data_IF_514578827920
#
_entry.id   IF_514578827920
#
_cell.length_a   1.000
_cell.length_b   1.000
_cell.length_c   1.000
_cell.angle_alpha   90.00
_cell.angle_beta   90.00
_cell.angle_gamma   90.00
#
_symmetry.space_group_name_H-M   'P 1'
#
loop_
_entity.id
_entity.type
_entity.pdbx_description
1 polymer ?
#
# COMPACT_ATOMS: atom_id res chain seq x y z
N UNK A 1 16.28 56.81 19.61
CA UNK A 1 16.65 55.98 19.14
C UNK A 1 16.45 54.51 19.72
N UNK A 2 15.40 53.58 19.61
CA UNK A 2 14.83 52.69 20.19
C UNK A 2 14.93 51.12 19.11
N UNK A 3 16.47 50.56 19.31
CA UNK A 3 16.30 49.39 18.29
C UNK A 3 15.47 48.44 19.25
N UNK A 4 14.66 47.97 17.97
CA UNK A 4 13.73 46.94 18.30
C UNK A 4 14.88 45.68 18.05
N UNK A 5 14.95 44.99 19.09
CA UNK A 5 15.47 43.66 18.99
C UNK A 5 14.32 42.37 18.77
N UNK A 6 14.33 42.27 17.75
CA UNK A 6 13.53 40.90 17.08
C UNK A 6 13.93 39.65 17.65
N UNK A 7 13.35 39.35 18.94
CA UNK A 7 13.39 37.88 19.81
C UNK A 7 12.71 37.04 18.33
N UNK A 8 13.00 35.42 17.69
CA UNK A 8 12.74 34.69 16.95
C UNK A 8 12.61 33.65 18.44
N UNK A 9 10.98 33.51 18.94
CA UNK A 9 10.52 32.51 19.50
C UNK A 9 10.59 31.27 19.20
N UNK A 10 11.64 30.44 19.65
CA UNK A 10 11.36 29.23 19.25
C UNK A 10 10.48 28.14 19.46
N UNK A 11 9.16 28.38 19.09
CA UNK A 11 8.40 27.62 19.99
C UNK A 11 8.27 26.07 19.61
N UNK A 12 8.50 25.20 20.59
CA UNK A 12 8.48 24.04 20.72
C UNK A 12 6.80 22.84 21.07
N UNK A 13 6.48 22.40 20.16
CA UNK A 13 5.12 21.79 20.47
C UNK A 13 5.94 20.72 20.63
N UNK A 14 5.32 19.84 21.94
CA UNK A 14 5.60 18.48 22.42
C UNK A 14 3.72 18.23 22.13
N UNK A 15 4.29 16.64 20.84
CA UNK A 15 2.68 16.25 20.58
C UNK A 15 3.16 14.97 21.17
N UNK A 16 2.35 14.28 22.05
CA UNK A 16 2.19 13.18 22.57
C UNK A 16 1.29 12.41 21.38
N UNK A 17 1.78 12.14 20.33
CA UNK A 17 0.91 10.76 19.57
C UNK A 17 0.98 9.61 20.45
N UNK A 18 -0.36 9.23 21.27
CA UNK A 18 -0.63 8.47 21.75
C UNK A 18 -1.34 7.40 20.34
N UNK A 19 -1.36 6.03 20.56
CA UNK A 19 -1.72 4.88 19.21
C UNK A 19 -3.42 5.62 19.23
N UNK A 20 -3.79 6.60 18.28
CA UNK A 20 -4.60 6.91 17.88
C UNK A 20 -4.66 7.99 16.51
N UNK A 21 -3.71 7.24 16.00
CA UNK A 21 -4.38 7.95 14.15
C UNK A 21 -5.62 7.50 13.88
N UNK A 22 -6.34 8.90 14.49
CA UNK A 22 -7.70 8.97 13.52
C UNK A 22 -7.75 9.23 12.15
N UNK A 23 -7.01 7.94 11.10
CA UNK A 23 -7.91 7.71 9.65
C UNK A 23 -9.01 7.88 9.94
N UNK A 24 -9.60 9.28 9.38
CA UNK A 24 -10.88 9.41 9.17
C UNK A 24 -10.68 9.07 7.39
N UNK A 25 -10.98 7.71 7.49
CA UNK A 25 -11.00 7.09 5.88
C UNK A 25 -12.59 6.53 5.84
N UNK A 26 -13.31 8.18 5.64
CA UNK A 26 -14.60 8.02 5.35
C UNK A 26 -14.87 8.09 3.81
N UNK A 27 -14.27 6.72 3.24
CA UNK A 27 -14.69 7.17 2.00
C UNK A 27 -14.62 5.52 1.46
N UNK A 28 -15.61 4.67 1.24
CA UNK A 28 -16.13 3.77 0.70
C UNK A 28 -15.03 3.42 -0.26
N UNK A 29 -13.78 2.29 -0.31
CA UNK A 29 -12.81 2.56 -1.50
C UNK A 29 -14.00 1.14 -2.23
N UNK A 30 -14.28 1.12 -3.58
CA UNK A 30 -14.42 0.07 -3.92
C UNK A 30 -13.71 -1.01 -4.70
N UNK A 31 -12.84 -1.59 -3.90
CA UNK A 31 -11.89 -2.58 -3.64
C UNK A 31 -12.57 -3.89 -4.17
N UNK A 32 -12.62 -4.37 -5.39
CA UNK A 32 -13.53 -4.89 -6.08
C UNK A 32 -15.05 -4.86 -5.38
N UNK A 33 -15.45 -4.30 -6.73
CA UNK A 33 -16.49 -4.30 -7.28
C UNK A 33 -17.41 -5.91 -7.66
N UNK A 34 -18.23 -6.44 -7.10
CA UNK A 34 -18.74 -7.73 -7.34
C UNK A 34 -18.68 -7.33 -9.05
N UNK A 35 -18.02 -8.05 -9.92
CA UNK A 35 -18.39 -8.01 -11.31
C UNK A 35 -19.68 -8.22 -11.54
N UNK A 36 -20.60 -8.35 -11.84
CA UNK A 36 -22.20 -8.56 -12.31
C UNK A 36 -21.83 -9.39 -13.25
N UNK A 37 -21.30 -10.69 -13.62
CA UNK A 37 -21.73 -11.39 -14.99
C UNK A 37 -23.15 -11.31 -15.22
N UNK A 38 -23.03 -10.36 -16.65
CA UNK A 38 -24.63 -10.35 -16.90
C UNK A 38 -24.69 -11.29 -18.51
N UNK A 39 -25.52 -12.30 -18.27
CA UNK A 39 -25.94 -13.15 -18.84
C UNK A 39 -26.35 -12.30 -20.14
N UNK A 40 -25.64 -12.22 -21.57
CA UNK A 40 -26.14 -11.60 -22.81
C UNK A 40 -26.53 -12.94 -23.43
N UNK A 41 -27.85 -12.69 -23.94
CA UNK A 41 -28.79 -13.49 -24.88
C UNK A 41 -27.98 -14.04 -26.12
N UNK A 42 -28.38 -15.40 -26.40
CA UNK A 42 -27.22 -16.02 -27.59
C UNK A 42 -27.34 -15.07 -28.38
N UNK A 43 -25.72 -14.92 -28.93
CA UNK A 43 -24.99 -14.62 -29.87
C UNK A 43 -24.92 -16.15 -30.89
N UNK A 44 -25.00 -16.58 -32.15
CA UNK A 44 -24.93 -18.00 -32.79
C UNK A 44 -23.20 -17.93 -32.00
N UNK A 45 -22.75 -18.86 -31.64
CA UNK A 45 -21.40 -19.14 -31.30
C UNK A 45 -20.68 -19.69 -32.51
N UNK A 46 -19.23 -18.83 -32.59
CA UNK A 46 -17.98 -19.01 -33.95
C UNK A 46 -18.28 -20.46 -33.94
N UNK A 47 -17.83 -20.86 -35.27
CA UNK A 47 -18.13 -22.54 -35.61
C UNK A 47 -16.65 -23.16 -34.67
N UNK A 48 -15.74 -21.81 -34.60
CA UNK A 48 -14.36 -22.02 -34.01
C UNK A 48 -13.79 -21.41 -32.75
N UNK A 49 -13.92 -21.65 -31.61
CA UNK A 49 -13.55 -20.39 -30.74
C UNK A 49 -11.78 -19.91 -31.07
N UNK A 50 -11.95 -18.26 -31.25
CA UNK A 50 -10.66 -17.92 -31.58
C UNK A 50 -9.73 -18.09 -30.65
N UNK A 51 -9.39 -18.46 -30.05
CA UNK A 51 -8.11 -18.57 -28.89
C UNK A 51 -7.12 -18.26 -29.57
N UNK A 52 -6.00 -17.58 -28.64
CA UNK A 52 -5.08 -16.83 -29.64
C UNK A 52 -4.19 -17.79 -29.18
N UNK A 53 -2.82 -17.81 -30.25
CA UNK A 53 -1.38 -18.62 -29.46
C UNK A 53 -1.13 -18.13 -28.49
N UNK A 54 -0.75 -19.04 -27.62
CA UNK A 54 -0.09 -18.86 -26.18
C UNK A 54 1.67 -18.54 -26.51
N UNK A 55 1.76 -17.21 -26.21
CA UNK A 55 3.26 -16.88 -26.35
C UNK A 55 3.89 -16.57 -24.56
N UNK A 56 3.10 -15.98 -23.53
CA UNK A 56 3.91 -15.86 -22.55
C UNK A 56 3.78 -17.21 -21.98
N UNK A 57 5.33 -17.87 -21.42
CA UNK A 57 5.19 -19.03 -20.68
C UNK A 57 5.04 -18.99 -19.01
N UNK A 58 5.31 -20.08 -18.64
CA UNK A 58 5.17 -20.21 -17.51
C UNK A 58 6.83 -19.55 -16.85
N UNK A 59 7.69 -19.39 -17.49
CA UNK A 59 8.96 -19.25 -16.84
C UNK A 59 8.98 -17.64 -16.74
N UNK A 60 8.23 -17.24 -17.55
CA UNK A 60 7.80 -15.77 -17.33
C UNK A 60 6.89 -15.45 -16.39
N UNK A 61 6.36 -16.13 -15.84
CA UNK A 61 4.83 -15.83 -14.46
C UNK A 61 5.17 -16.53 -13.48
N UNK A 62 6.46 -17.85 -13.44
CA UNK A 62 6.75 -18.16 -12.21
C UNK A 62 7.42 -17.22 -11.09
N UNK A 63 7.02 -17.17 -10.10
CA UNK A 63 7.25 -16.46 -8.71
C UNK A 63 6.16 -15.50 -8.28
N UNK A 64 5.24 -15.42 -9.52
CA UNK A 64 4.23 -14.87 -8.79
C UNK A 64 3.32 -15.29 -7.99
N UNK A 65 3.21 -14.29 -6.78
CA UNK A 65 2.21 -14.71 -5.99
C UNK A 65 0.97 -15.53 -5.97
N UNK A 66 -0.22 -14.38 -6.76
CA UNK A 66 -1.35 -14.94 -7.11
C UNK A 66 -1.09 -16.39 -8.08
N UNK A 67 -0.43 -15.74 -9.58
CA UNK A 67 -0.18 -17.17 -10.24
C UNK A 67 0.01 -18.84 -9.54
N UNK A 68 0.90 -18.70 -8.72
CA UNK A 68 1.26 -19.85 -7.85
C UNK A 68 -0.06 -20.47 -7.36
N UNK A 69 -0.65 -20.19 -6.95
CA UNK A 69 -1.42 -20.27 -5.96
C UNK A 69 -3.47 -21.18 -6.90
N UNK A 70 -3.10 -20.89 -8.56
CA UNK A 70 -3.86 -21.38 -9.10
C UNK A 70 -3.86 -22.93 -9.56
N UNK A 71 -4.60 -23.57 -9.53
CA UNK A 71 -5.00 -24.63 -10.64
C UNK A 71 -4.08 -24.70 -11.76
N UNK A 72 -3.61 -25.67 -12.50
CA UNK A 72 -3.29 -25.63 -13.80
C UNK A 72 -4.28 -24.99 -14.93
N UNK A 73 -5.73 -25.08 -14.97
CA UNK A 73 -6.70 -24.56 -15.40
C UNK A 73 -6.47 -23.11 -15.43
N UNK A 74 -6.37 -23.08 -14.21
CA UNK A 74 -6.73 -21.11 -13.85
C UNK A 74 -5.33 -20.69 -14.08
N UNK A 75 -3.67 -21.16 -14.56
CA UNK A 75 -2.90 -20.69 -14.84
C UNK A 75 -2.65 -20.42 -16.68
N UNK A 76 -3.53 -21.31 -17.12
CA UNK A 76 -3.51 -21.43 -18.20
C UNK A 76 -4.42 -20.10 -18.56
N UNK A 77 -5.66 -19.82 -17.92
CA UNK A 77 -6.65 -18.59 -18.28
C UNK A 77 -5.91 -17.39 -17.37
N UNK A 78 -5.16 -17.57 -16.56
CA UNK A 78 -3.61 -16.10 -16.18
C UNK A 78 -3.29 -15.75 -17.37
N UNK A 79 -2.54 -16.40 -18.00
CA UNK A 79 -1.34 -16.22 -19.31
C UNK A 79 -2.12 -15.30 -20.22
N UNK A 80 -3.36 -16.32 -20.70
CA UNK A 80 -4.77 -15.95 -21.54
C UNK A 80 -4.89 -14.31 -21.60
N UNK A 81 -5.13 -14.19 -19.95
CA UNK A 81 -5.45 -13.06 -19.69
C UNK A 81 -4.46 -11.58 -19.85
N UNK A 82 -3.14 -12.25 -19.15
CA UNK A 82 -2.37 -11.47 -19.47
C UNK A 82 -1.58 -10.74 -20.97
N UNK A 83 -1.63 -12.02 -22.00
CA UNK A 83 -0.89 -11.73 -22.82
C UNK A 83 -2.41 -10.82 -23.49
N UNK A 84 -3.65 -11.10 -23.49
CA UNK A 84 -4.52 -10.34 -24.23
C UNK A 84 -4.14 -8.81 -23.88
N UNK A 85 -4.31 -8.44 -21.94
CA UNK A 85 -4.02 -7.15 -21.82
C UNK A 85 -2.58 -6.35 -21.91
N UNK A 86 -1.32 -7.39 -22.16
CA UNK A 86 -0.30 -6.70 -22.92
C UNK A 86 -0.81 -6.27 -24.42
N UNK A 87 -1.46 -6.92 -25.56
CA UNK A 87 -1.75 -7.16 -26.48
C UNK A 87 -2.72 -5.71 -26.65
N UNK A 88 -3.46 -5.32 -25.53
CA UNK A 88 -4.27 -4.46 -25.68
C UNK A 88 -6.02 -4.62 -26.62
N UNK A 89 -5.98 -6.08 -26.28
CA UNK A 89 -7.30 -6.97 -26.86
C UNK A 89 -8.39 -6.65 -26.16
N UNK A 90 -9.42 -6.13 -26.99
CA UNK A 90 -10.85 -6.10 -26.37
C UNK A 90 -11.79 -7.15 -25.98
N UNK A 91 -11.42 -8.42 -26.46
CA UNK A 91 -12.39 -9.73 -26.40
C UNK A 91 -11.00 -10.18 -26.27
N UNK A 92 -10.84 -10.85 -24.50
CA UNK A 92 -9.72 -12.22 -24.65
C UNK A 92 -10.68 -13.59 -24.46
N UNK A 93 -10.32 -14.25 -25.12
CA UNK A 93 -10.93 -16.01 -25.18
C UNK A 93 -10.90 -16.48 -24.48
N UNK A 94 -11.01 -17.20 -23.15
CA UNK A 94 -10.62 -17.95 -22.40
C UNK A 94 -10.88 -19.47 -22.30
N UNK A 95 -10.03 -20.64 -22.01
CA UNK A 95 -10.06 -21.81 -21.60
C UNK A 95 -10.38 -21.76 -20.32
N UNK A 96 -12.19 -21.65 -19.77
CA UNK A 96 -12.66 -21.39 -18.74
C UNK A 96 -13.80 -21.05 -19.27
N UNK A 97 -14.52 -21.94 -18.00
CA UNK A 97 -16.28 -22.03 -18.23
C UNK A 97 -16.96 -21.40 -17.72
N UNK A 98 -16.73 -20.66 -16.58
CA UNK A 98 -16.88 -19.75 -15.67
C UNK A 98 -16.46 -18.25 -15.47
N UNK A 99 -17.37 -17.67 -15.63
CA UNK A 99 -17.28 -16.24 -15.50
C UNK A 99 -16.58 -15.24 -14.10
N UNK A 100 -17.01 -15.88 -13.15
CA UNK A 100 -16.41 -15.85 -11.56
C UNK A 100 -15.22 -16.07 -11.47
N UNK A 101 -14.72 -17.17 -12.21
CA UNK A 101 -13.29 -17.66 -12.17
C UNK A 101 -12.52 -16.52 -13.16
N UNK A 102 -13.11 -16.29 -14.48
CA UNK A 102 -12.15 -15.48 -15.15
C UNK A 102 -12.19 -13.99 -14.50
N UNK A 103 -13.21 -13.70 -14.31
CA UNK A 103 -12.99 -12.27 -13.44
C UNK A 103 -11.81 -12.63 -12.16
N UNK A 104 -12.11 -13.48 -11.30
CA UNK A 104 -11.02 -13.90 -9.94
C UNK A 104 -9.69 -14.05 -10.48
N UNK A 105 -9.32 -14.83 -11.70
CA UNK A 105 -7.91 -14.72 -12.31
C UNK A 105 -7.13 -13.56 -12.75
N UNK A 106 -8.28 -12.57 -13.34
CA UNK A 106 -8.15 -11.07 -14.11
C UNK A 106 -7.89 -10.59 -12.59
N UNK A 107 -8.49 -10.33 -11.51
CA UNK A 107 -7.73 -9.80 -10.53
C UNK A 107 -6.89 -10.31 -10.06
N UNK A 108 -6.03 -11.61 -10.05
CA UNK A 108 -4.73 -12.34 -9.58
C UNK A 108 -3.95 -11.64 -10.81
N UNK A 109 -4.10 -11.81 -12.05
CA UNK A 109 -3.00 -10.63 -12.64
C UNK A 109 -2.65 -9.40 -12.72
N UNK A 110 -3.79 -8.90 -12.27
CA UNK A 110 -3.64 -7.13 -11.67
C UNK A 110 -2.88 -7.07 -10.52
N UNK A 111 -3.16 -7.96 -9.66
CA UNK A 111 -2.63 -7.95 -8.30
C UNK A 111 -1.04 -8.51 -8.55
N UNK A 112 -0.94 -9.35 -9.03
CA UNK A 112 0.94 -9.78 -9.52
C UNK A 112 1.39 -8.37 -10.62
N UNK A 113 0.90 -7.85 -11.09
CA UNK A 113 1.38 -6.84 -12.44
C UNK A 113 1.19 -5.44 -11.92
N UNK A 114 1.88 -4.94 -10.61
CA UNK A 114 1.28 -3.30 -10.81
C UNK A 114 1.49 -2.81 -11.83
N UNK A 115 2.75 -3.22 -12.87
CA UNK A 115 3.26 -2.03 -13.76
C UNK A 115 2.11 -2.20 -14.91
N UNK A 116 0.72 -3.05 -14.76
CA UNK A 116 -0.47 -2.81 -15.49
C UNK A 116 -1.56 -1.79 -15.31
N UNK A 117 -0.56 -0.33 -15.12
CA UNK A 117 -1.60 0.87 -15.06
C UNK A 117 -2.78 1.47 -15.90
N UNK A 118 -2.61 0.16 -17.31
CA UNK A 118 -3.83 0.83 -17.91
C UNK A 118 -5.21 0.49 -18.16
N UNK A 119 -5.16 -0.36 -17.27
CA UNK A 119 -6.19 -1.51 -17.02
C UNK A 119 -6.81 -0.96 -15.90
N UNK A 120 -8.29 -0.29 -15.72
CA UNK A 120 -9.01 0.29 -14.34
C UNK A 120 -9.55 -0.70 -13.25
N UNK A 121 -9.17 -2.10 -13.76
CA UNK A 121 -9.34 -3.45 -13.09
C UNK A 121 -11.14 -3.85 -13.39
N UNK A 122 -12.01 -3.02 -14.07
CA UNK A 122 -12.74 -3.73 -14.38
C UNK A 122 -13.17 -4.24 -15.65
N UNK A 123 -13.47 -5.45 -15.53
CA UNK A 123 -14.06 -6.21 -17.30
C UNK A 123 -15.58 -6.29 -17.35
N UNK A 124 -16.12 -6.80 -18.37
CA UNK A 124 -17.08 -7.79 -18.48
C UNK A 124 -16.71 -9.08 -19.46
N UNK A 125 -17.14 -10.43 -18.28
CA UNK A 125 -17.29 -11.42 -18.62
C UNK A 125 -18.68 -12.16 -19.06
N UNK A 126 -18.61 -12.80 -20.39
CA UNK A 126 -19.45 -13.31 -20.79
C UNK A 126 -19.29 -14.94 -20.73
N UNK A 127 -20.12 -15.70 -20.58
CA UNK A 127 -20.17 -17.13 -20.85
C UNK A 127 -20.96 -17.35 -21.90
N UNK A 128 -20.06 -18.21 -23.15
CA UNK A 128 -20.62 -18.91 -23.89
C UNK A 128 -20.91 -20.57 -24.03
N UNK A 129 -21.94 -21.39 -24.50
CA UNK A 129 -21.92 -22.57 -24.85
C UNK A 129 -21.74 -22.61 -26.18
N UNK A 130 -21.45 -23.56 -26.66
CA UNK A 130 -21.18 -24.23 -28.43
C UNK A 130 -22.82 -24.89 -28.11
N UNK A 131 -22.95 -25.51 -29.18
CA UNK A 131 -24.21 -26.36 -29.15
C UNK A 131 -24.14 -27.92 -28.49
N UNK A 132 -25.51 -28.11 -28.03
CA UNK A 132 -25.37 -29.11 -27.14
C UNK A 132 -24.48 -30.48 -27.19
N UNK A 133 -23.64 -30.34 -25.78
CA UNK A 133 -22.55 -31.39 -25.50
C UNK A 133 -20.96 -31.13 -26.07
N UNK A 134 -20.76 -29.34 -26.80
CA UNK A 134 -19.45 -28.54 -26.47
C UNK A 134 -18.99 -28.14 -25.24
N UNK A 135 -17.69 -27.67 -25.16
CA UNK A 135 -17.43 -26.79 -24.62
C UNK A 135 -17.68 -25.30 -24.16
N UNK A 136 -18.09 -24.88 -23.12
CA UNK A 136 -18.02 -23.82 -22.28
C UNK A 136 -16.81 -22.81 -22.62
N UNK A 137 -16.64 -21.15 -22.95
CA UNK A 137 -15.92 -20.83 -23.04
C UNK A 137 -16.00 -19.49 -22.54
N UNK A 138 -15.20 -18.38 -21.76
CA UNK A 138 -15.75 -17.28 -21.28
C UNK A 138 -14.94 -16.00 -22.62
N UNK A 139 -15.60 -15.13 -22.83
CA UNK A 139 -15.06 -14.35 -23.17
C UNK A 139 -14.74 -13.07 -22.03
N UNK A 140 -13.82 -12.67 -21.49
CA UNK A 140 -13.53 -11.44 -20.92
C UNK A 140 -13.21 -9.86 -21.79
N UNK A 141 -13.61 -9.29 -21.68
CA UNK A 141 -13.52 -7.63 -22.13
C UNK A 141 -13.14 -6.58 -21.38
N UNK A 142 -11.70 -6.10 -20.46
CA UNK A 142 -10.77 -5.80 -20.07
C UNK A 142 -11.45 -4.13 -20.66
N UNK A 143 -11.55 -3.25 -18.99
CA UNK A 143 -11.80 -2.04 -19.57
C UNK A 143 -10.33 -1.13 -19.47
N UNK A 144 -9.88 -0.98 -20.44
CA UNK A 144 -8.78 0.16 -20.91
C UNK A 144 -8.93 1.66 -20.82
N UNK A 145 -8.10 1.89 -19.60
CA UNK A 145 -7.92 3.37 -19.31
C UNK A 145 -7.25 4.40 -20.78
N UNK A 146 -6.09 3.53 -20.96
CA UNK A 146 -4.96 4.10 -21.65
C UNK A 146 -4.43 3.05 -23.11
N UNK A 147 -5.18 3.53 -24.18
CA UNK A 147 -4.30 2.80 -25.30
C UNK A 147 -3.42 3.24 -26.13
N UNK A 148 -2.18 3.10 -27.15
CA UNK A 148 -1.67 3.44 -28.11
C UNK A 148 -0.80 4.49 -27.80
N UNK A 149 -0.84 5.50 -28.36
CA UNK A 149 0.26 6.60 -27.91
C UNK A 149 0.23 7.03 -26.69
N UNK A 150 -0.90 6.85 -25.73
CA UNK A 150 -1.45 8.02 -24.77
C UNK A 150 -0.63 6.79 -23.83
N UNK A 151 -0.44 5.41 -24.19
CA UNK A 151 -0.21 4.56 -23.03
C UNK A 151 1.21 4.27 -22.74
N UNK A 152 1.83 4.83 -23.73
CA UNK A 152 3.06 4.65 -24.41
C UNK A 152 4.02 6.07 -23.41
N UNK A 153 3.15 7.00 -23.67
CA UNK A 153 3.78 8.15 -23.14
C UNK A 153 3.30 8.48 -21.45
N UNK A 154 2.16 7.43 -20.78
CA UNK A 154 2.14 7.31 -19.56
C UNK A 154 3.64 6.44 -19.21
N UNK A 155 3.79 5.45 -19.76
CA UNK A 155 4.30 4.65 -19.95
C UNK A 155 6.08 5.30 -19.42
N UNK A 156 6.29 6.16 -20.75
CA UNK A 156 7.34 6.75 -20.11
C UNK A 156 7.67 8.05 -18.96
N UNK A 157 6.54 8.53 -18.73
CA UNK A 157 6.22 9.23 -17.53
C UNK A 157 6.83 8.38 -16.30
N UNK A 158 5.72 7.27 -16.09
CA UNK A 158 6.14 5.91 -14.92
C UNK A 158 7.59 5.89 -14.54
N UNK A 159 8.47 5.42 -16.17
CA UNK A 159 10.20 5.05 -15.79
C UNK A 159 10.46 6.37 -15.77
N UNK A 160 10.45 7.21 -15.94
CA UNK A 160 10.81 8.95 -15.40
C UNK A 160 10.87 9.39 -14.20
N UNK A 161 9.64 8.71 -13.28
CA UNK A 161 9.54 8.65 -12.08
C UNK A 161 10.17 7.85 -11.17
N UNK A 162 10.19 6.36 -11.89
CA UNK A 162 11.03 5.33 -11.26
C UNK A 162 12.40 5.72 -10.86
N UNK A 163 13.22 6.34 -12.11
CA UNK A 163 14.48 6.82 -12.50
C UNK A 163 15.30 7.44 -11.21
N UNK A 164 14.01 8.23 -11.20
CA UNK A 164 14.18 9.51 -10.17
C UNK A 164 14.17 9.27 -8.52
N UNK A 165 13.28 8.14 -8.68
CA UNK A 165 13.09 7.58 -6.75
C UNK A 165 14.12 6.84 -6.80
N UNK A 166 14.17 5.86 -7.74
CA UNK A 166 15.81 4.81 -7.35
C UNK A 166 16.76 5.76 -7.78
N UNK A 167 16.93 6.41 -8.10
CA UNK A 167 18.79 7.24 -8.07
C UNK A 167 19.02 7.37 -6.45
N UNK A 168 18.16 7.94 -6.10
CA UNK A 168 18.21 7.88 -4.13
C UNK A 168 18.67 6.86 -3.56
N UNK A 169 18.85 5.27 -4.03
CA UNK A 169 19.10 4.30 -3.66
C UNK A 169 20.12 3.75 -3.86
N UNK A 170 21.06 4.09 -4.80
CA UNK A 170 22.34 3.72 -5.37
C UNK A 170 23.49 2.92 -4.22
N UNK A 171 23.85 3.73 -3.44
CA UNK A 171 24.57 3.53 -2.43
C UNK A 171 24.43 2.49 -1.80
N UNK A 172 22.86 1.97 -1.03
CA UNK A 172 21.88 1.58 -0.24
C UNK A 172 22.27 -0.38 -0.93
N UNK A 173 23.07 -0.97 0.42
CA UNK A 173 23.36 -2.54 -0.43
C UNK A 173 22.59 -3.57 0.77
N UNK A 174 21.50 -3.01 1.76
CA UNK A 174 20.63 -3.33 3.01
C UNK A 174 19.41 -3.43 2.47
N UNK A 175 18.65 -4.87 2.27
CA UNK A 175 17.52 -4.28 1.85
C UNK A 175 15.97 -3.73 2.81
N UNK A 176 16.35 -3.99 3.85
CA UNK A 176 16.02 -2.93 4.65
C UNK A 176 15.94 -1.81 4.67
N UNK A 177 17.14 -0.85 4.48
CA UNK A 177 16.81 0.30 3.71
C UNK A 177 16.53 0.47 2.99
N UNK A 178 16.50 -0.24 1.96
CA UNK A 178 15.96 -0.58 0.60
C UNK A 178 14.19 0.42 1.18
N UNK A 179 13.76 -0.77 1.51
CA UNK A 179 12.52 -1.52 1.87
C UNK A 179 11.91 0.10 2.59
N UNK A 180 12.74 0.35 3.45
CA UNK A 180 12.57 1.81 3.96
C UNK A 180 12.33 3.04 3.79
N UNK A 181 13.38 3.24 2.34
CA UNK A 181 13.62 4.47 1.56
C UNK A 181 12.70 4.72 0.89
N UNK A 182 11.77 3.50 0.01
CA UNK A 182 10.59 3.08 -0.91
C UNK A 182 9.30 3.43 0.11
N UNK A 183 9.19 3.01 1.30
CA UNK A 183 8.29 3.59 2.18
C UNK A 183 8.21 4.67 2.25
N UNK A 184 9.32 5.32 2.91
CA UNK A 184 9.42 6.90 3.00
C UNK A 184 9.54 7.79 1.93
N UNK A 185 9.91 7.58 0.79
CA UNK A 185 9.13 7.91 -0.48
C UNK A 185 8.14 8.33 -0.70
N UNK A 186 7.32 7.16 -0.63
CA UNK A 186 5.73 7.43 -1.11
C UNK A 186 5.24 8.22 -0.16
N UNK A 187 5.23 8.17 0.81
CA UNK A 187 4.61 9.07 2.17
C UNK A 187 5.22 10.62 1.99
N UNK A 188 6.34 10.56 1.54
CA UNK A 188 6.60 12.26 1.23
C UNK A 188 6.10 12.75 0.13
N UNK A 189 6.03 11.65 -0.80
CA UNK A 189 5.95 12.43 -1.80
C UNK A 189 4.36 11.85 -2.71
N UNK A 190 4.18 11.64 -2.32
CA UNK A 190 2.45 11.03 -2.60
C UNK A 190 1.36 11.90 -1.14
N UNK A 191 0.25 12.47 -1.91
CA UNK A 191 -0.90 12.79 -1.38
C UNK A 191 -2.10 11.66 -1.34
N UNK A 192 -2.33 11.70 -0.17
CA UNK A 192 -3.96 10.87 -0.42
C UNK A 192 -4.77 11.19 -0.45
N UNK A 193 -5.63 11.20 -1.86
CA UNK A 193 -6.52 11.77 -2.18
C UNK A 193 -7.63 10.84 -3.00
N UNK A 194 -8.91 11.07 -2.94
CA UNK A 194 -10.04 10.07 -2.71
C UNK A 194 -10.75 10.59 -4.28
N UNK A 195 -10.60 11.90 -4.86
CA UNK A 195 -11.05 12.18 -5.62
C UNK A 195 -10.10 12.43 -7.25
N UNK A 196 -8.46 11.55 -6.39
CA UNK A 196 -7.56 11.99 -7.70
C UNK A 196 -8.15 11.09 -8.96
N UNK A 197 -7.12 11.36 -10.15
CA UNK A 197 -7.43 10.58 -11.20
C UNK A 197 -7.29 9.27 -11.31
N UNK A 198 -7.86 8.12 -11.56
CA UNK A 198 -7.19 7.36 -11.63
C UNK A 198 -6.90 6.13 -10.57
N UNK A 199 -6.82 6.80 -9.49
CA UNK A 199 -6.24 6.49 -8.13
C UNK A 199 -5.89 5.21 -7.87
N UNK A 200 -6.66 3.95 -8.60
CA UNK A 200 -6.07 3.08 -8.04
C UNK A 200 -4.64 2.46 -8.42
N UNK A 201 -4.14 3.05 -9.53
CA UNK A 201 -2.58 2.78 -9.80
C UNK A 201 -1.40 3.18 -9.73
N UNK A 202 -0.56 2.89 -10.15
CA UNK A 202 1.10 3.26 -9.95
C UNK A 202 1.20 4.59 -10.68
N UNK A 203 0.49 5.09 -11.66
CA UNK A 203 0.56 6.14 -12.73
C UNK A 203 -0.22 7.38 -11.57
N UNK A 204 -0.99 7.27 -10.89
CA UNK A 204 -1.54 8.33 -10.09
C UNK A 204 -0.46 8.62 -8.86
N UNK A 205 -0.40 7.73 -7.96
CA UNK A 205 1.01 7.66 -7.29
C UNK A 205 2.54 8.07 -7.43
N UNK A 206 2.73 7.91 -8.55
CA UNK A 206 4.19 7.92 -9.10
C UNK A 206 4.33 8.92 -9.78
N UNK A 207 3.35 9.85 -10.66
CA UNK A 207 3.64 11.03 -11.25
C UNK A 207 2.31 11.47 -11.11
N UNK A 208 1.28 11.60 -10.62
CA UNK A 208 0.28 11.89 -10.25
C UNK A 208 0.24 12.66 -8.20
N UNK A 209 1.12 11.95 -7.85
CA UNK A 209 1.58 12.23 -6.61
C UNK A 209 -0.06 12.89 -6.06
N UNK A 210 -0.83 12.08 -5.83
CA UNK A 210 -1.91 11.68 -5.16
C UNK A 210 -2.38 10.59 -5.60
N UNK A 211 -3.21 9.97 -4.79
CA UNK A 211 -3.81 8.61 -4.57
C UNK A 211 -4.07 7.67 -3.38
N UNK A 212 -4.98 6.76 -3.78
CA UNK A 212 -5.41 5.80 -2.54
C UNK A 212 -4.89 4.65 -2.01
N UNK A 213 -5.23 4.20 -0.83
CA UNK A 213 -4.24 3.27 -0.41
C UNK A 213 -3.68 2.04 -1.96
N UNK A 214 -4.78 1.58 -2.76
CA UNK A 214 -4.21 0.86 -3.66
C UNK A 214 -3.13 1.34 -4.96
N UNK A 215 -3.32 2.88 -4.81
CA UNK A 215 -2.33 3.06 -5.90
C UNK A 215 -0.72 3.16 -5.21
N UNK A 216 -0.32 3.41 -3.68
CA UNK A 216 0.31 3.56 -2.96
C UNK A 216 1.06 2.19 -2.58
N UNK A 217 0.70 1.04 -2.56
CA UNK A 217 0.60 -0.43 -2.26
C UNK A 217 1.38 -0.87 -3.53
N UNK A 218 0.60 -0.68 -4.83
CA UNK A 218 1.09 -1.32 -5.73
C UNK A 218 1.83 -0.15 -6.63
N UNK A 219 2.56 0.54 -5.86
CA UNK A 219 3.78 1.51 -5.97
C UNK A 219 5.04 0.90 -5.11
N UNK A 220 4.70 0.48 -3.93
CA UNK A 220 5.66 0.00 -3.30
C UNK A 220 6.20 -1.24 -3.99
N UNK A 221 4.67 -2.23 -4.73
CA UNK A 221 5.45 -3.50 -4.77
C UNK A 221 6.33 -3.01 -6.39
N UNK A 222 5.81 -2.32 -7.35
CA UNK A 222 6.43 -2.27 -8.34
C UNK A 222 8.02 -1.68 -7.85
N UNK A 223 8.34 -0.78 -7.48
CA UNK A 223 9.68 -0.10 -7.02
C UNK A 223 10.48 -1.08 -6.27
N UNK A 224 10.20 -1.86 -5.51
CA UNK A 224 10.43 -3.09 -4.51
C UNK A 224 10.81 -4.08 -5.58
N UNK A 225 9.96 -4.44 -6.27
CA UNK A 225 10.41 -5.43 -7.69
C UNK A 225 11.45 -4.89 -8.65
N UNK A 226 11.53 -3.74 -8.62
CA UNK A 226 12.58 -2.85 -9.65
C UNK A 226 13.83 -3.14 -8.79
N UNK A 227 14.44 -3.40 -7.51
CA UNK A 227 15.65 -3.73 -6.96
C UNK A 227 15.31 -4.94 -6.48
N UNK A 228 14.76 -6.00 -6.95
CA UNK A 228 14.95 -7.75 -6.97
C UNK A 228 14.18 -8.00 -5.25
N UNK A 229 13.49 -7.08 -4.71
CA UNK A 229 12.84 -7.47 -3.52
C UNK A 229 11.79 -7.74 -3.56
N UNK A 230 11.33 -9.02 -3.34
CA UNK A 230 9.62 -9.94 -3.14
C UNK A 230 9.12 -8.89 -2.71
N UNK A 231 8.10 -8.18 -3.27
CA UNK A 231 6.71 -7.78 -2.72
C UNK A 231 5.61 -8.14 -3.11
N UNK A 232 4.60 -8.36 -2.42
CA UNK A 232 3.18 -9.18 -2.81
C UNK A 232 2.15 -7.77 -2.17
N UNK A 233 1.17 -7.73 -3.28
CA UNK A 233 -0.31 -6.48 -3.04
C UNK A 233 -0.96 -7.37 -2.05
N UNK A 234 -1.43 -7.28 -1.56
CA UNK A 234 -2.29 -7.73 -0.65
C UNK A 234 -3.47 -6.74 0.22
N UNK A 235 -4.85 -7.44 -0.11
CA UNK A 235 -5.87 -6.43 -0.16
C UNK A 235 -6.50 -7.33 1.71
N UNK A 236 -7.56 -6.65 2.15
CA UNK A 236 -8.59 -7.00 3.22
C UNK A 236 -9.22 -5.57 3.89
N UNK A 237 -9.23 -5.66 5.17
CA UNK A 237 -10.04 -4.35 5.77
C UNK A 237 -9.43 -3.67 6.97
N UNK A 238 -9.71 -2.38 7.47
CA UNK A 238 -9.12 -1.73 8.23
C UNK A 238 -10.34 -1.36 9.23
N UNK A 239 -9.57 -1.22 10.25
CA UNK A 239 -11.05 -0.98 11.14
C UNK A 239 -10.37 0.66 12.05
N UNK A 240 -10.90 1.70 11.88
CA UNK A 240 -10.46 2.85 12.85
C UNK A 240 -11.21 3.06 14.05
N UNK A 241 -10.25 3.59 14.90
CA UNK A 241 -10.37 3.67 16.65
C UNK A 241 -11.83 3.33 16.72
N UNK A 242 -12.86 4.53 15.85
CA UNK A 242 -14.10 4.28 16.42
C UNK A 242 -15.28 3.05 15.53
N UNK A 243 -14.35 2.38 15.36
CA UNK A 243 -14.95 0.79 14.99
C UNK A 243 -15.47 0.90 13.58
N UNK A 244 -14.83 1.73 12.48
CA UNK A 244 -15.69 1.86 11.36
C UNK A 244 -14.57 1.29 10.72
N UNK A 245 -14.92 0.25 9.65
CA UNK A 245 -14.43 -0.84 9.03
C UNK A 245 -14.65 0.06 7.31
N UNK A 246 -12.97 -0.51 6.39
CA UNK A 246 -13.03 0.15 4.93
C UNK A 246 -12.17 -0.90 4.76
N UNK A 247 -12.50 -1.35 3.28
CA UNK A 247 -11.47 -2.14 2.15
C UNK A 247 -10.42 -1.28 2.15
N UNK A 248 -9.29 -2.11 2.05
CA UNK A 248 -7.67 -1.41 2.41
C UNK A 248 -6.86 -2.61 1.33
N UNK A 249 -5.59 -1.79 1.13
CA UNK A 249 -4.42 -2.50 0.23
C UNK A 249 -3.08 -2.06 0.91
N UNK A 250 -2.50 -3.00 1.15
CA UNK A 250 -1.23 -2.86 1.22
C UNK A 250 0.08 -3.90 1.14
N UNK A 251 1.07 -4.07 2.02
CA UNK A 251 1.93 -5.17 0.89
C UNK A 251 2.69 -6.41 2.00
N UNK A 252 3.04 -7.52 1.53
CA UNK A 252 3.89 -8.18 2.48
C UNK A 252 5.52 -8.39 1.47
N UNK A 253 6.34 -8.11 2.20
CA UNK A 253 7.80 -7.87 1.41
C UNK A 253 8.64 -9.26 2.01
N UNK A 254 9.28 -9.49 1.39
CA UNK A 254 10.32 -10.63 1.91
C UNK A 254 12.11 -9.67 2.46
N UNK A 255 12.47 -9.78 3.01
CA UNK A 255 13.43 -9.29 4.13
C UNK A 255 14.96 -9.99 4.43
N UNK A 256 15.72 -10.09 3.84
CA UNK A 256 16.34 -11.31 4.96
C UNK A 256 15.91 -12.46 4.75
N UNK A 257 15.26 -12.91 4.13
CA UNK A 257 15.14 -14.57 4.12
C UNK A 257 13.54 -14.50 4.71
N UNK A 258 12.99 -13.54 6.01
CA UNK A 258 11.71 -13.31 6.26
C UNK A 258 10.53 -12.30 5.41
N UNK A 259 9.67 -13.08 6.06
CA UNK A 259 8.28 -12.00 5.67
C UNK A 259 7.92 -10.97 6.69
N UNK A 260 6.92 -9.92 6.47
CA UNK A 260 6.59 -8.76 7.28
C UNK A 260 6.22 -8.12 6.05
N UNK A 261 4.81 -7.06 7.03
CA UNK A 261 3.76 -6.18 6.40
C UNK A 261 4.49 -4.80 5.84
N UNK A 262 4.37 -4.14 5.12
CA UNK A 262 4.17 -2.76 4.76
C UNK A 262 3.32 -2.10 4.36
N UNK A 263 2.81 -0.74 5.38
CA UNK A 263 1.50 0.01 4.54
C UNK A 263 1.78 1.47 4.76
N UNK A 264 2.46 1.83 3.49
CA UNK A 264 2.74 3.06 3.45
C UNK A 264 1.72 3.85 3.38
N UNK A 265 0.52 4.08 2.92
CA UNK A 265 -0.51 4.72 3.47
C UNK A 265 -0.63 4.97 5.03
N UNK A 266 -0.94 3.79 6.16
CA UNK A 266 -0.94 4.05 7.31
C UNK A 266 0.47 4.48 7.77
N UNK A 267 2.00 4.85 6.79
CA UNK A 267 2.88 5.15 7.76
C UNK A 267 2.78 6.71 7.23
N UNK A 268 1.22 7.33 6.35
CA UNK A 268 1.18 8.96 6.44
C UNK A 268 -0.01 9.16 7.28
N UNK A 269 0.03 9.61 7.91
CA UNK A 269 -0.63 10.36 8.86
C UNK A 269 -1.27 11.38 8.69
N UNK A 270 -3.10 11.67 8.46
CA UNK A 270 -3.54 12.86 8.11
C UNK A 270 -3.93 13.16 9.53
N UNK A 271 -2.97 14.17 9.89
CA UNK A 271 -3.29 14.75 11.19
C UNK A 271 -4.73 15.59 11.01
N UNK A 272 -5.91 15.77 11.91
CA UNK A 272 -6.99 16.79 11.60
C UNK A 272 -6.35 17.87 13.33
N UNK A 273 -5.60 18.54 12.80
CA UNK A 273 -5.20 19.51 13.76
C UNK A 273 -6.58 20.44 13.22
N UNK A 274 -7.54 20.83 15.08
CA UNK A 274 -8.38 21.40 15.09
C UNK A 274 -7.93 22.71 14.88
N UNK A 275 -8.22 23.89 14.30
CA UNK A 275 -7.98 24.94 13.41
C UNK A 275 -7.08 25.87 14.14
N UNK A 276 -5.94 25.78 15.03
CA UNK A 276 -4.87 26.76 15.31
C UNK A 276 -3.88 27.08 14.51
N UNK A 277 -3.75 26.39 13.33
CA UNK A 277 -3.14 26.84 12.10
C UNK A 277 -1.79 25.90 12.10
N UNK A 278 -1.15 25.13 13.41
CA UNK A 278 -0.35 23.92 13.37
C UNK A 278 -0.41 23.09 12.09
N UNK A 279 0.76 23.32 11.28
CA UNK A 279 0.96 22.24 10.22
C UNK A 279 1.86 21.50 11.26
N UNK A 280 1.97 19.73 11.42
CA UNK A 280 2.80 19.17 11.66
C UNK A 280 3.60 18.42 10.56
N UNK A 281 4.79 19.26 10.07
CA UNK A 281 5.57 18.67 9.02
C UNK A 281 5.88 17.25 8.49
N UNK A 282 4.97 16.54 7.87
CA UNK A 282 6.19 15.48 7.83
C UNK A 282 6.32 14.36 8.81
N UNK A 283 5.35 14.13 9.19
CA UNK A 283 5.37 13.29 10.64
C UNK A 283 5.06 11.78 9.77
N UNK A 284 6.69 10.97 9.67
CA UNK A 284 6.08 9.44 9.02
C UNK A 284 5.81 8.49 10.60
N UNK A 285 4.94 7.59 10.30
CA UNK A 285 4.67 6.48 10.94
C UNK A 285 5.31 5.25 10.79
N UNK A 286 6.11 4.68 11.46
CA UNK A 286 7.00 3.67 11.28
C UNK A 286 6.08 2.22 12.00
N UNK A 287 4.99 2.50 12.20
CA UNK A 287 4.15 1.03 12.94
C UNK A 287 4.28 0.24 11.60
N UNK A 288 3.84 0.09 10.13
CA UNK A 288 3.59 -0.16 9.73
C UNK A 288 4.51 0.02 8.56
N UNK A 289 6.12 -0.28 8.53
CA UNK A 289 7.57 -0.79 8.33
C UNK A 289 8.01 -1.59 8.66
N UNK A 290 7.46 -2.55 7.94
CA UNK A 290 8.78 -4.30 8.17
C UNK A 290 7.67 -4.82 9.87
N UNK A 291 6.27 -4.46 9.67
CA UNK A 291 5.91 -5.38 10.77
C UNK A 291 5.20 -6.68 10.96
N UNK A 292 5.27 -6.94 12.49
CA UNK A 292 5.07 -8.37 12.21
C UNK A 292 3.21 -8.60 11.73
N UNK A 293 2.61 -9.82 11.81
CA UNK A 293 1.17 -10.00 11.84
C UNK A 293 0.46 -9.47 13.25
N UNK A 294 1.19 -9.37 14.43
CA UNK A 294 0.51 -9.02 15.37
C UNK A 294 0.51 -8.03 15.72
N UNK A 295 1.56 -7.16 14.99
CA UNK A 295 1.08 -5.61 15.18
C UNK A 295 0.09 -5.15 13.89
N UNK A 296 0.07 -5.61 13.31
CA UNK A 296 -0.97 -5.36 11.66
C UNK A 296 -2.25 -5.77 11.84
N UNK A 297 -2.38 -6.89 12.97
CA UNK A 297 -3.39 -7.57 13.12
C UNK A 297 -4.71 -6.59 14.40
N UNK A 298 -4.04 -5.55 15.27
CA UNK A 298 -4.39 -4.63 15.66
C UNK A 298 -5.49 -3.55 14.67
N UNK A 299 -5.32 -3.03 13.32
CA UNK A 299 -5.89 -2.20 12.99
C UNK A 299 -6.73 -3.66 11.33
N UNK A 300 -5.93 -4.21 10.91
CA UNK A 300 -6.41 -4.82 9.71
C UNK A 300 -6.62 -6.08 10.07
N UNK A 301 -7.36 -6.85 8.66
CA UNK A 301 -8.10 -8.17 8.29
C UNK A 301 -7.65 -8.50 7.64
N UNK A 302 -6.38 -9.20 7.33
CA UNK A 302 -6.24 -9.44 5.39
C UNK A 302 -7.33 -10.73 5.10
N UNK A 303 -7.05 -10.35 3.99
CA UNK A 303 -8.28 -11.73 3.34
C UNK A 303 -7.99 -12.84 3.29
N UNK A 304 -8.96 -13.79 3.59
CA UNK A 304 -8.59 -15.40 3.61
C UNK A 304 -8.69 -16.22 2.37
N UNK A 305 -8.69 -15.58 1.38
CA UNK A 305 -8.96 -16.04 0.06
C UNK A 305 -7.61 -16.55 -1.08
N UNK A 306 -6.50 -16.48 -0.04
CA UNK A 306 -4.99 -16.68 -0.32
C UNK A 306 -4.25 -17.11 0.90
N UNK A 307 -3.07 -18.43 0.82
CA UNK A 307 -2.17 -18.72 1.99
C UNK A 307 -1.22 -17.68 1.63
N UNK A 308 -1.33 -16.26 2.56
CA UNK A 308 -0.17 -15.63 2.36
C UNK A 308 1.06 -15.71 3.26
N UNK A 309 1.94 -15.81 3.14
CA UNK A 309 3.27 -16.22 4.13
C UNK A 309 3.02 -15.51 5.53
N UNK A 310 3.59 -16.13 6.30
CA UNK A 310 3.63 -16.04 7.57
C UNK A 310 4.72 -14.72 8.20
N UNK A 311 4.19 -13.81 8.84
CA UNK A 311 4.90 -12.81 9.12
C UNK A 311 5.15 -12.94 10.61
N UNK A 312 5.69 -13.41 11.34
CA UNK A 312 6.14 -13.50 12.41
C UNK A 312 7.17 -13.13 12.69
N UNK A 313 8.13 -12.18 12.12
CA UNK A 313 9.36 -11.84 12.55
C UNK A 313 9.20 -10.02 12.97
N UNK A 314 9.85 -9.85 14.13
CA UNK A 314 9.80 -8.42 14.99
C UNK A 314 11.15 -7.99 14.74
N UNK A 315 11.99 -8.93 14.19
CA UNK A 315 13.48 -8.06 14.27
C UNK A 315 13.59 -6.74 13.19
N UNK A 316 12.68 -6.38 12.44
CA UNK A 316 12.94 -4.83 11.65
C UNK A 316 11.88 -4.08 11.87
N UNK A 317 11.55 -4.38 13.38
CA UNK A 317 10.75 -2.88 14.16
C UNK A 317 11.57 -1.98 13.68
N UNK A 318 11.03 -1.14 13.09
CA UNK A 318 11.95 0.39 13.80
C UNK A 318 12.21 1.07 14.91
N UNK A 319 11.21 1.01 15.19
CA UNK A 319 11.25 1.04 16.84
C UNK A 319 12.56 0.89 18.00
N UNK A 320 12.51 -0.33 17.58
CA UNK A 320 13.90 -1.63 18.41
C UNK A 320 15.01 -1.03 17.93
N UNK A 321 15.31 -0.85 15.79
CA UNK A 321 16.25 -1.27 15.89
C UNK A 321 17.14 0.26 16.20
N UNK A 322 15.82 1.14 16.39
CA UNK A 322 16.54 2.80 16.67
C UNK A 322 16.58 3.51 18.27
N UNK A 323 16.49 1.99 18.67
CA UNK A 323 16.54 2.55 20.26
C UNK A 323 15.34 3.37 20.96
N UNK A 324 14.13 3.12 20.27
CA UNK A 324 13.06 3.75 20.59
C UNK A 324 11.86 3.18 20.79
N UNK A 325 12.04 1.80 21.62
CA UNK A 325 10.93 1.02 21.94
C UNK A 325 11.08 0.52 23.28
N UNK A 326 10.14 0.50 24.48
CA UNK A 326 10.46 0.42 25.53
C UNK A 326 9.39 -0.46 26.22
N UNK A 327 9.89 -1.62 27.01
CA UNK A 327 9.00 -2.24 27.61
C UNK A 327 8.60 -2.09 29.46
N UNK A 328 9.21 -0.97 29.55
CA UNK A 328 8.87 -0.48 30.96
C UNK A 328 8.50 1.33 30.96
N UNK A 329 7.85 1.57 31.44
CA UNK A 329 8.56 3.23 31.99
C UNK A 329 9.45 2.98 33.40
N UNK A 330 10.72 4.06 33.05
CA UNK A 330 11.34 4.45 34.39
C UNK A 330 11.27 6.09 34.12
N UNK A 331 11.39 6.78 35.34
CA UNK A 331 10.93 7.84 35.61
C UNK A 331 11.98 8.33 34.85
N UNK A 332 11.85 9.59 34.20
CA UNK A 332 12.61 10.24 33.51
C UNK A 332 13.63 9.85 32.09
N UNK A 333 13.03 8.51 31.56
CA UNK A 333 12.85 8.05 30.43
C UNK A 333 12.40 9.04 29.15
N UNK A 334 11.06 10.13 29.15
CA UNK A 334 10.45 10.67 28.80
C UNK A 334 11.70 12.21 28.56
N UNK A 335 12.16 12.58 29.71
CA UNK A 335 13.52 13.58 29.27
C UNK A 335 14.50 13.50 28.37
N UNK A 336 15.04 11.86 28.46
CA UNK A 336 16.03 11.74 27.71
C UNK A 336 15.41 11.68 26.53
N UNK A 337 14.17 10.80 25.92
CA UNK A 337 14.03 10.21 24.77
C UNK A 337 13.73 12.19 23.92
N UNK A 338 13.21 12.94 24.59
CA UNK A 338 13.02 14.17 24.50
C UNK A 338 14.25 15.40 24.18
N UNK A 339 15.18 14.88 25.33
CA UNK A 339 16.32 15.74 25.45
C UNK A 339 16.93 15.14 23.73
N UNK A 340 17.17 14.04 23.38
CA UNK A 340 17.58 13.62 22.35
C UNK A 340 17.29 14.23 21.24
N UNK A 341 15.82 14.25 21.19
CA UNK A 341 15.33 14.82 19.88
C UNK A 341 15.39 16.58 19.24
N UNK A 342 15.50 16.88 20.74
CA UNK A 342 16.15 18.35 20.73
C UNK A 342 17.55 19.19 20.22
N UNK A 343 18.92 17.54 20.63
CA UNK A 343 20.11 17.45 20.38
C UNK A 343 20.28 17.36 18.62
N UNK A 344 19.15 16.10 18.41
CA UNK A 344 19.31 15.90 17.09
C UNK A 344 18.58 16.91 16.09
N UNK A 345 18.30 18.36 16.72
CA UNK A 345 17.39 19.08 16.01
C UNK A 345 16.01 18.79 15.29
N UNK A 346 15.49 17.35 15.77
CA UNK A 346 14.18 16.89 15.17
C UNK A 346 13.20 17.73 15.52
N UNK A 347 11.74 17.59 14.51
CA UNK A 347 10.59 18.48 15.07
C UNK A 347 9.61 17.75 15.81
N UNK A 348 9.96 16.64 16.07
CA UNK A 348 8.77 15.98 16.62
C UNK A 348 10.32 14.69 17.30
N UNK A 349 9.35 13.94 18.38
CA UNK A 349 9.58 13.20 19.07
C UNK A 349 8.90 11.82 18.76
N UNK A 350 9.62 10.22 18.49
CA UNK A 350 8.59 9.36 18.28
C UNK A 350 8.92 8.32 18.87
N UNK A 351 8.25 7.63 19.43
CA UNK A 351 8.66 6.43 20.49
C UNK A 351 7.54 5.52 20.54
N UNK A 352 7.69 4.10 21.00
CA UNK A 352 6.84 2.71 21.07
C UNK A 352 7.06 2.25 22.69
N UNK A 353 5.64 2.37 22.91
CA UNK A 353 5.92 1.48 24.34
C UNK A 353 5.01 -0.44 24.13
N UNK A 354 6.03 -0.57 24.57
CA UNK A 354 5.18 -2.31 24.27
C UNK A 354 4.01 -3.24 24.33
N UNK A 355 3.42 -1.70 25.23
CA UNK A 355 1.54 -2.42 25.74
C UNK A 355 0.99 -1.33 26.41
N UNK A 356 -0.32 -1.20 25.99
CA UNK A 356 -1.16 0.09 26.52
C UNK A 356 -0.52 0.66 27.78
N UNK A 357 -0.40 -0.75 29.23
CA UNK A 357 -0.65 -0.05 30.51
C UNK A 357 1.10 0.35 30.88
N UNK A 358 1.79 0.62 30.38
CA UNK A 358 2.95 0.80 30.02
C UNK A 358 3.07 2.78 28.84
N UNK A 359 2.18 2.58 28.53
CA UNK A 359 1.62 3.49 27.32
C UNK A 359 1.00 4.66 28.80
N UNK A 360 0.19 4.10 29.63
CA UNK A 360 -0.73 4.82 30.21
C UNK A 360 -0.05 5.50 31.34
N UNK A 361 1.11 4.53 31.59
CA UNK A 361 2.10 5.54 33.05
C UNK A 361 3.08 6.45 32.40
N UNK A 362 3.20 6.29 30.90
CA UNK A 362 4.01 7.40 30.24
C UNK A 362 2.86 8.80 30.20
N UNK A 363 1.47 8.92 29.71
CA UNK A 363 0.49 9.66 29.53
C UNK A 363 0.20 10.19 31.02
N UNK A 364 0.06 9.26 31.89
CA UNK A 364 0.16 9.85 33.46
C UNK A 364 0.46 10.89 33.41
N UNK A 365 2.47 10.27 33.71
CA UNK A 365 3.28 11.36 33.70
C UNK A 365 3.76 12.13 33.07
N UNK A 366 3.32 12.30 31.87
CA UNK A 366 3.18 13.78 31.11
C UNK A 366 2.22 14.70 31.47
N UNK A 367 0.96 13.95 32.39
CA UNK A 367 -0.29 15.21 32.49
C UNK A 367 0.52 15.75 33.80
N UNK A 368 0.79 15.06 34.46
CA UNK A 368 1.24 15.77 36.08
C UNK A 368 2.57 16.24 36.60
N UNK A 369 3.53 16.08 35.03
CA UNK A 369 4.83 16.96 35.94
C UNK A 369 5.33 17.38 34.28
N UNK A 370 5.17 16.89 33.19
CA UNK A 370 5.68 17.67 32.13
C UNK A 370 5.28 18.51 31.98
N UNK A 371 3.66 18.64 31.96
CA UNK A 371 2.76 20.08 31.50
C UNK A 371 3.84 21.09 32.32
N UNK A 372 3.37 20.97 33.41
CA UNK A 372 3.81 21.64 34.74
C UNK A 372 5.16 22.23 34.59
N UNK A 373 6.34 21.47 34.15
CA UNK A 373 7.50 21.77 34.01
C UNK A 373 7.95 22.28 32.63
N UNK A 374 7.38 21.93 31.65
CA UNK A 374 7.36 22.60 30.25
C UNK A 374 6.66 24.17 30.34
N UNK A 375 5.45 24.00 30.62
CA UNK A 375 5.27 25.30 31.56
C UNK A 375 5.84 26.61 32.23
N UNK A 376 6.53 26.02 32.78
CA UNK A 376 7.83 26.87 33.67
C UNK A 376 9.26 27.27 32.72
N UNK A 377 9.49 26.83 31.72
CA UNK A 377 10.82 26.50 30.88
C UNK A 377 10.09 27.60 29.47
N UNK A 378 8.56 27.72 29.18
CA UNK A 378 7.98 28.91 28.30
C UNK A 378 7.65 30.15 28.88
N UNK A 379 7.74 30.33 30.17
CA UNK A 379 7.05 31.03 30.64
C UNK A 379 8.12 32.20 31.16
N UNK A 380 9.65 32.25 31.01
CA UNK A 380 10.38 33.36 31.30
C UNK A 380 11.15 33.33 30.02
#
# INVERSE_FOLDING_TARGET
MRKKMHQTGKFFSFILLGLGCLCLISGGILIGRQMSATPKAESSAPEEVPYEQEKITDAEVTGEFYYEQLSDEEQTVYREILQGIQENKKEIYLHCSNANTANEVFQNVLNDRPEIFWCDGNATSTEYSQSEGQSRYVVIEPNYLYEGEEKEQRYQEIESARATCLSGISDLSDEYEKIKYIYTYLINNVDYDLDAPDNQNIYSALVGKRSVCAGYAKSCQYLLQQLGIYCIYVTGQTTDPNGGVADHAWNIVQCNGQYYYVDATWGDPIFLCEDNGYQIPNLIAYDYLCCSEKELEKTHMISTDYVYPSCQSENLNYYQLNGMYYDTYEPGMLREVIARSIESQEAYTIFKMSDDAVYQEVVDEMHETLMEEGAGYLGE
#
